data_IF_654323850028
#
_entry.id   IF_654323850028
#
_cell.length_a   1.000
_cell.length_b   1.000
_cell.length_c   1.000
_cell.angle_alpha   90.00
_cell.angle_beta   90.00
_cell.angle_gamma   90.00
#
_symmetry.space_group_name_H-M   'P 1'
#
loop_
_entity.id
_entity.type
_entity.pdbx_description
1 polymer ?
#
# COMPACT_ATOMS: atom_id res chain seq x y z
N UNK A 1 -6.41 21.50 -16.41
CA UNK A 1 -7.31 20.90 -15.68
C UNK A 1 -6.44 19.20 -15.20
N UNK A 2 -6.80 18.50 -16.57
CA UNK A 2 -6.27 16.88 -16.28
C UNK A 2 -4.58 17.15 -15.35
N UNK A 3 -3.48 18.00 -15.37
CA UNK A 3 -2.17 18.10 -14.84
C UNK A 3 -2.29 18.86 -13.46
N UNK A 4 -3.85 19.30 -13.16
CA UNK A 4 -3.97 19.65 -11.68
C UNK A 4 -4.42 18.54 -10.88
N UNK A 5 -5.10 17.66 -11.66
CA UNK A 5 -5.45 16.57 -10.93
C UNK A 5 -4.41 15.24 -10.91
N UNK A 6 -3.58 15.49 -12.00
CA UNK A 6 -2.41 14.35 -11.46
C UNK A 6 -1.35 14.59 -10.77
N UNK A 7 -1.47 15.74 -10.02
CA UNK A 7 -0.43 16.44 -9.15
C UNK A 7 -1.31 16.07 -7.30
N UNK A 8 -2.53 15.46 -7.80
CA UNK A 8 -3.13 15.56 -6.03
C UNK A 8 -2.55 14.13 -5.75
N UNK A 9 -1.38 14.09 -5.38
CA UNK A 9 -0.59 13.01 -4.73
C UNK A 9 -1.26 12.99 -3.44
N UNK A 10 -1.76 12.20 -2.91
CA UNK A 10 -1.75 11.84 -1.03
C UNK A 10 -0.65 11.86 -0.67
N UNK A 11 -0.54 12.98 0.59
CA UNK A 11 0.59 13.28 1.02
C UNK A 11 0.37 12.52 2.01
N UNK A 12 1.19 10.71 1.80
CA UNK A 12 1.25 10.29 3.12
C UNK A 12 2.58 10.50 3.68
N UNK A 13 2.08 9.81 5.66
CA UNK A 13 3.50 10.56 5.91
C UNK A 13 4.50 9.48 5.85
N UNK A 14 6.01 9.74 5.26
CA UNK A 14 7.18 8.97 5.34
C UNK A 14 7.73 8.29 6.16
N UNK A 15 6.90 8.42 7.64
CA UNK A 15 7.62 7.37 8.46
C UNK A 15 6.47 6.22 8.47
N UNK A 16 5.35 6.05 7.31
CA UNK A 16 4.53 5.29 7.41
C UNK A 16 5.17 3.94 6.27
N UNK A 17 6.09 3.95 5.91
CA UNK A 17 6.85 3.04 4.63
C UNK A 17 8.20 3.42 4.34
N UNK A 18 8.93 2.47 4.55
CA UNK A 18 10.69 2.84 4.60
C UNK A 18 11.39 2.93 2.93
N UNK A 19 10.27 2.20 1.88
CA UNK A 19 10.52 2.83 0.49
C UNK A 19 8.91 3.00 0.47
N UNK A 20 9.25 4.08 -0.52
CA UNK A 20 8.18 4.65 -1.56
C UNK A 20 7.57 3.60 -2.61
N UNK A 21 6.24 2.50 -1.91
CA UNK A 21 5.43 1.46 -2.42
C UNK A 21 5.01 1.77 -4.19
N UNK A 22 4.95 3.68 -4.23
CA UNK A 22 4.65 4.00 -5.66
C UNK A 22 5.46 3.78 -6.18
N UNK A 23 6.57 3.80 -5.90
CA UNK A 23 7.98 4.33 -7.07
C UNK A 23 8.77 3.04 -7.23
N UNK A 24 7.67 2.27 -7.51
CA UNK A 24 8.54 0.72 -8.45
C UNK A 24 7.33 -0.49 -8.55
N UNK A 25 7.05 -1.07 -9.55
CA UNK A 25 6.40 -2.34 -9.90
C UNK A 25 6.33 -3.45 -8.42
N UNK A 26 7.01 -3.83 -8.13
CA UNK A 26 7.06 -4.62 -6.49
C UNK A 26 6.45 -3.96 -5.60
N UNK A 27 6.07 -2.59 -5.57
CA UNK A 27 5.51 -1.99 -4.19
C UNK A 27 4.34 -2.06 -4.69
N UNK A 28 3.90 -1.45 -6.19
CA UNK A 28 2.24 -1.96 -6.38
C UNK A 28 2.29 -2.50 -6.28
N UNK A 29 2.47 -3.83 -6.29
CA UNK A 29 2.10 -5.63 -6.26
C UNK A 29 2.00 -5.56 -5.51
N UNK A 30 2.61 -5.10 -3.57
CA UNK A 30 2.56 -5.40 -2.56
C UNK A 30 1.41 -4.92 -2.27
N UNK A 31 0.88 -3.19 -2.58
CA UNK A 31 -0.25 -3.10 -2.12
C UNK A 31 -1.69 -3.67 -2.41
N UNK A 32 -1.40 -4.14 -4.03
CA UNK A 32 -2.69 -4.66 -4.50
C UNK A 32 -2.68 -6.01 -4.12
N UNK A 33 -2.06 -6.52 -3.95
CA UNK A 33 -2.52 -8.23 -3.38
C UNK A 33 -2.77 -8.17 -1.73
N UNK A 34 -1.68 -7.27 -1.31
CA UNK A 34 -2.41 -6.75 0.06
C UNK A 34 -3.81 -6.19 0.24
N UNK A 35 -4.29 -6.02 -0.70
CA UNK A 35 -5.73 -5.39 -0.26
C UNK A 35 -6.65 -6.71 -0.55
N UNK A 36 -6.39 -7.48 -1.66
CA UNK A 36 -7.41 -8.47 -2.42
C UNK A 36 -7.06 -9.40 -1.19
N UNK A 37 -5.65 -9.78 -0.84
CA UNK A 37 -5.64 -10.78 0.29
C UNK A 37 -6.14 -10.46 1.83
N UNK A 38 -6.46 -9.51 1.85
CA UNK A 38 -7.03 -9.13 3.00
C UNK A 38 -8.60 -9.09 3.10
N UNK A 39 -9.24 -8.71 2.11
CA UNK A 39 -10.70 -8.52 1.42
C UNK A 39 -11.06 -9.94 1.99
N UNK A 40 -10.12 -11.10 1.28
CA UNK A 40 -10.56 -12.91 0.97
C UNK A 40 -10.05 -13.34 2.45
N UNK A 41 -9.06 -13.23 3.46
CA UNK A 41 -8.74 -14.15 4.37
C UNK A 41 -8.66 -13.25 5.54
N UNK A 42 -9.44 -12.08 6.07
CA UNK A 42 -8.93 -11.44 6.83
C UNK A 42 -7.36 -11.06 7.15
N UNK A 43 -7.12 -9.21 8.02
CA UNK A 43 -5.94 -8.71 8.27
C UNK A 43 -5.58 -9.85 9.23
N UNK A 44 -5.81 -10.73 10.24
CA UNK A 44 -5.39 -11.56 11.48
C UNK A 44 -4.78 -12.47 10.78
N UNK A 45 -5.15 -13.60 9.46
CA UNK A 45 -4.50 -14.47 8.76
C UNK A 45 -3.25 -13.76 7.78
N UNK A 46 -3.06 -12.47 7.43
CA UNK A 46 -2.74 -11.96 6.35
C UNK A 46 -1.16 -11.54 6.81
N UNK A 47 -0.25 -12.60 6.19
CA UNK A 47 1.14 -12.60 6.89
C UNK A 47 2.05 -11.76 5.16
N UNK A 48 2.88 -10.94 5.75
CA UNK A 48 4.06 -10.86 4.73
C UNK A 48 4.44 -12.14 3.72
N UNK A 49 4.84 -13.31 4.33
CA UNK A 49 5.43 -14.44 4.08
C UNK A 49 4.40 -15.05 3.09
N UNK A 50 2.96 -14.84 3.16
CA UNK A 50 2.27 -15.16 2.13
C UNK A 50 2.07 -14.39 1.34
N UNK A 51 1.68 -13.16 1.29
CA UNK A 51 2.23 -12.13 0.51
C UNK A 51 3.26 -12.58 -0.44
N UNK A 52 4.39 -12.77 -0.05
CA UNK A 52 5.67 -12.61 -0.66
C UNK A 52 5.69 -14.04 -1.82
N UNK A 53 4.79 -15.09 -1.12
CA UNK A 53 4.36 -15.89 -2.09
C UNK A 53 3.85 -16.45 -3.09
N UNK A 54 2.44 -15.29 -2.66
CA UNK A 54 1.49 -14.72 -4.07
C UNK A 54 2.27 -13.77 -5.25
N UNK A 55 2.95 -13.10 -4.71
CA UNK A 55 3.58 -12.33 -5.66
C UNK A 55 4.70 -13.06 -6.35
N UNK A 56 5.00 -14.28 -6.07
CA UNK A 56 6.07 -14.35 -6.17
C UNK A 56 7.73 -13.63 -5.80
N UNK A 57 7.45 -13.26 -4.89
CA UNK A 57 8.65 -12.42 -3.87
C UNK A 57 8.98 -13.22 -2.64
N UNK A 58 10.15 -12.90 -2.13
CA UNK A 58 10.41 -13.51 -1.11
C UNK A 58 9.96 -12.29 0.16
N UNK A 59 9.50 -12.89 1.42
CA UNK A 59 9.02 -11.81 2.52
C UNK A 59 10.19 -10.42 2.49
N UNK A 60 11.18 -11.04 3.09
CA UNK A 60 13.12 -9.58 2.61
C UNK A 60 12.62 -9.02 1.81
N UNK A 61 12.00 -8.54 0.68
CA UNK A 61 11.29 -7.84 -0.27
C UNK A 61 10.51 -6.86 -0.04
N UNK A 62 8.97 -7.29 0.87
CA UNK A 62 7.83 -6.81 1.51
C UNK A 62 8.55 -5.99 2.54
N UNK A 63 9.08 -6.69 3.28
CA UNK A 63 9.97 -5.84 4.47
C UNK A 63 11.16 -4.50 4.32
N UNK A 64 11.51 -4.06 2.87
CA UNK A 64 12.11 -3.07 1.82
C UNK A 64 10.87 -1.98 2.16
N UNK A 65 9.71 -2.26 2.06
CA UNK A 65 8.83 -0.88 2.48
C UNK A 65 7.63 -1.25 3.24
N UNK A 66 7.84 -2.14 3.92
CA UNK A 66 7.04 -1.85 5.39
C UNK A 66 7.54 -2.83 6.29
N UNK A 67 8.33 -2.18 7.54
CA UNK A 67 8.81 -2.74 8.72
C UNK A 67 7.52 -3.77 9.25
N UNK A 68 6.38 -3.75 9.23
CA UNK A 68 5.82 -4.72 9.96
C UNK A 68 4.33 -4.72 9.37
N UNK A 69 3.42 -5.34 9.40
CA UNK A 69 2.14 -5.48 8.80
C UNK A 69 0.72 -4.11 9.33
N UNK A 70 0.99 -3.69 10.32
CA UNK A 70 0.44 -2.72 10.89
C UNK A 70 0.70 -1.50 9.85
N UNK A 71 1.63 -1.28 9.59
CA UNK A 71 2.45 -0.15 8.68
C UNK A 71 1.79 0.13 7.72
N UNK A 72 1.64 -1.46 6.80
CA UNK A 72 1.58 -1.45 5.74
C UNK A 72 -0.54 -1.05 5.25
N UNK A 73 -1.62 -1.54 6.90
CA UNK A 73 -2.50 -1.18 6.76
C UNK A 73 -2.68 0.42 7.15
N UNK A 74 -1.93 1.02 8.20
CA UNK A 74 -1.87 2.87 8.35
C UNK A 74 -1.51 3.27 6.80
N UNK A 75 -0.55 2.78 5.72
CA UNK A 75 -0.48 3.46 4.57
C UNK A 75 -1.71 2.71 3.31
N UNK A 76 -2.38 1.74 4.10
CA UNK A 76 -3.36 1.48 3.26
C UNK A 76 -4.87 2.68 3.39
N UNK A 77 -4.71 2.20 4.22
CA UNK A 77 -6.47 3.22 5.01
C UNK A 77 -5.90 5.14 5.50
N UNK A 78 -4.48 5.34 4.84
CA UNK A 78 -4.23 6.60 4.72
C UNK A 78 -4.86 7.23 3.18
N UNK A 79 -3.78 6.36 2.61
CA UNK A 79 -4.16 6.11 0.79
C UNK A 79 -5.81 6.21 0.42
N UNK A 80 -6.76 5.41 0.90
CA UNK A 80 -7.84 5.42 0.78
C UNK A 80 -8.52 6.72 1.39
N UNK A 81 -8.25 7.24 2.45
CA UNK A 81 -8.80 8.38 2.96
C UNK A 81 -8.52 9.76 1.90
N UNK A 82 -7.29 9.66 1.37
CA UNK A 82 -6.71 10.78 1.03
C UNK A 82 -7.27 10.68 -0.76
N UNK A 83 -7.69 9.49 -1.09
CA UNK A 83 -8.70 9.27 -2.48
C UNK A 83 -10.00 9.65 -2.31
N UNK A 84 -10.35 9.58 -0.93
CA UNK A 84 -11.86 9.75 -0.85
C UNK A 84 -11.86 11.38 -0.98
N UNK A 85 -11.06 11.73 0.09
CA UNK A 85 -10.72 13.46 0.55
C UNK A 85 -10.67 14.12 -1.19
N UNK A 86 -9.96 13.93 -1.84
CA UNK A 86 -9.91 13.99 -3.58
C UNK A 86 -11.47 13.64 -4.07
N UNK A 87 -11.91 12.59 -3.70
CA UNK A 87 -13.27 12.75 -4.74
C UNK A 87 -14.34 13.42 -4.56
N UNK A 88 -14.03 13.83 -3.07
CA UNK A 88 -15.29 15.07 -2.88
C UNK A 88 -14.87 16.73 -2.29
N UNK A 89 -14.00 17.01 -3.00
CA UNK A 89 -13.78 18.07 -2.87
C UNK A 89 -13.99 18.91 -4.72
N UNK A 90 -14.06 17.46 -5.54
CA UNK A 90 -14.72 17.85 -7.27
C UNK A 90 -15.52 17.80 -7.51
#
# INVERSE_FOLDING_TARGET
MDQLLQNLKVQINDKIFVKDPESSELGQRIISNSITMIHEMGFEQFTFKKLGKSIGSNESSIYRYFENKHKLLLYLTSWYWGLVRVSISD
#
